data_IF_231849555242
#
_entry.id   IF_231849555242
#
_cell.length_a   1.000
_cell.length_b   1.000
_cell.length_c   1.000
_cell.angle_alpha   90.00
_cell.angle_beta   90.00
_cell.angle_gamma   90.00
#
_symmetry.space_group_name_H-M   'P 1'
#
loop_
_entity.id
_entity.type
_entity.pdbx_description
1 polymer ?
#
# COMPACT_ATOMS: atom_id res chain seq x y z
N UNK A 1 18.78 25.50 22.29
CA UNK A 1 18.55 25.04 21.17
C UNK A 1 19.10 24.45 20.24
N UNK A 2 20.41 24.57 20.35
CA UNK A 2 20.92 23.24 19.59
C UNK A 2 21.10 21.60 19.75
N UNK A 3 21.10 21.36 21.42
CA UNK A 3 20.75 19.79 21.55
C UNK A 3 19.73 19.33 20.79
N UNK A 4 18.31 20.06 20.30
CA UNK A 4 17.33 19.58 20.55
C UNK A 4 17.23 19.27 18.69
N UNK A 5 17.82 19.64 18.17
CA UNK A 5 17.63 19.74 16.43
C UNK A 5 18.86 18.05 16.51
N UNK A 6 19.96 18.88 17.56
CA UNK A 6 20.76 17.25 16.88
C UNK A 6 20.00 15.73 17.18
N UNK A 7 19.09 15.60 18.36
CA UNK A 7 18.62 14.68 18.62
C UNK A 7 17.37 13.76 17.64
N UNK A 8 16.72 15.32 16.44
CA UNK A 8 15.97 15.18 15.66
C UNK A 8 16.48 14.44 14.69
N UNK A 9 17.88 15.04 14.43
CA UNK A 9 18.18 14.50 13.33
C UNK A 9 19.23 12.68 13.19
N UNK A 10 19.49 12.26 14.57
CA UNK A 10 19.79 11.11 14.98
C UNK A 10 18.90 9.99 14.87
N UNK A 11 17.38 10.65 15.16
CA UNK A 11 16.33 9.73 15.35
C UNK A 11 15.69 9.63 13.93
N UNK A 12 16.00 10.70 13.05
CA UNK A 12 15.86 9.86 11.15
C UNK A 12 17.11 9.63 10.98
N UNK A 13 17.97 9.63 11.33
CA UNK A 13 19.29 8.98 10.72
C UNK A 13 18.80 7.22 11.52
N UNK A 14 18.89 7.12 12.61
CA UNK A 14 18.13 5.98 13.00
C UNK A 14 16.79 5.19 12.44
N UNK A 15 16.24 5.54 12.09
CA UNK A 15 15.09 5.03 11.37
C UNK A 15 15.46 4.51 10.05
N UNK A 16 16.44 5.32 9.07
CA UNK A 16 17.10 5.29 7.76
C UNK A 16 17.57 3.86 7.82
N UNK A 17 18.53 4.02 9.21
CA UNK A 17 19.58 2.78 8.97
C UNK A 17 18.50 1.51 9.44
N UNK A 18 18.18 1.39 10.62
CA UNK A 18 17.18 0.19 10.93
C UNK A 18 16.30 0.13 9.56
N UNK A 19 16.10 0.66 8.44
CA UNK A 19 15.85 0.15 6.88
C UNK A 19 16.89 -0.52 6.38
N UNK A 20 17.78 0.39 6.33
CA UNK A 20 19.24 -0.34 5.59
C UNK A 20 19.40 -1.38 6.37
N UNK A 21 20.00 -1.61 7.19
CA UNK A 21 19.96 -3.13 7.83
C UNK A 21 19.35 -4.29 8.05
N UNK A 22 17.90 -4.01 8.16
CA UNK A 22 16.76 -5.16 7.53
C UNK A 22 17.04 -5.30 6.58
N UNK A 23 17.30 -4.02 5.51
CA UNK A 23 17.28 -4.36 3.53
C UNK A 23 18.35 -5.64 3.43
N UNK A 24 19.25 -5.70 4.33
CA UNK A 24 20.95 -6.28 3.78
C UNK A 24 20.36 -7.61 4.30
N UNK A 25 20.07 -8.21 5.05
CA UNK A 25 19.74 -9.54 6.11
C UNK A 25 19.03 -10.04 5.26
N UNK A 26 17.73 -9.36 5.01
CA UNK A 26 16.66 -9.61 3.68
C UNK A 26 17.70 -10.06 2.24
N UNK A 27 18.30 -9.55 1.94
CA UNK A 27 18.79 -10.10 1.01
C UNK A 27 19.98 -11.18 0.89
N UNK A 28 19.80 -11.96 1.67
CA UNK A 28 20.89 -13.10 1.48
C UNK A 28 19.40 -14.36 0.77
N UNK A 29 18.33 -14.41 0.61
CA UNK A 29 17.57 -15.62 0.11
C UNK A 29 16.90 -15.23 -1.44
N UNK A 30 16.64 -16.42 -2.28
CA UNK A 30 16.20 -15.99 -3.83
C UNK A 30 15.16 -15.92 -3.80
N UNK A 31 14.44 -14.95 -4.79
CA UNK A 31 13.56 -14.41 -5.34
C UNK A 31 12.56 -15.27 -5.71
N UNK A 32 13.22 -15.90 -6.52
CA UNK A 32 12.47 -17.21 -7.90
C UNK A 32 11.37 -17.90 -6.87
N UNK A 33 11.87 -19.15 -5.30
CA UNK A 33 11.06 -19.78 -5.15
C UNK A 33 9.69 -19.32 -4.56
N UNK A 34 9.24 -19.06 -4.54
CA UNK A 34 7.81 -18.89 -3.32
C UNK A 34 6.59 -17.99 -4.19
N UNK A 35 7.35 -17.43 -5.63
CA UNK A 35 6.70 -16.23 -6.56
C UNK A 35 5.70 -16.81 -7.55
N UNK A 36 5.28 -18.05 -7.34
CA UNK A 36 4.07 -18.52 -7.71
C UNK A 36 2.93 -19.32 -6.57
N UNK A 37 3.31 -18.86 -5.37
CA UNK A 37 2.32 -19.16 -4.56
C UNK A 37 2.05 -17.97 -3.97
N UNK A 38 1.96 -16.31 -5.17
CA UNK A 38 1.60 -15.47 -4.60
C UNK A 38 0.48 -15.03 -5.36
N UNK A 39 -1.13 -15.28 -5.53
CA UNK A 39 -1.38 -14.88 -6.70
C UNK A 39 -1.78 -12.98 -6.56
N UNK A 40 -1.66 -12.07 -7.82
CA UNK A 40 -2.44 -11.06 -7.79
C UNK A 40 -4.41 -10.74 -7.45
N UNK A 41 -4.35 -9.90 -6.45
CA UNK A 41 -5.86 -9.93 -6.45
C UNK A 41 -6.01 -9.41 -7.40
N UNK A 42 -5.55 -8.74 -8.51
CA UNK A 42 -6.89 -8.25 -9.32
C UNK A 42 -5.75 -8.01 -10.89
N UNK A 43 -6.31 -8.01 -11.89
CA UNK A 43 -5.56 -7.99 -13.20
C UNK A 43 -4.55 -6.59 -13.41
N UNK A 44 -5.37 -5.61 -12.98
CA UNK A 44 -4.60 -4.50 -12.71
C UNK A 44 -4.21 -3.85 -11.15
N UNK A 45 -2.95 -3.98 -10.77
CA UNK A 45 -3.06 -4.10 -9.20
C UNK A 45 -1.65 -3.10 -8.95
N UNK A 46 -1.54 -1.92 -8.32
CA UNK A 46 -0.91 -0.96 -8.27
C UNK A 46 -1.01 0.10 -7.52
N UNK A 47 0.15 1.01 -7.45
CA UNK A 47 -0.09 1.89 -6.23
C UNK A 47 -0.26 3.54 -7.01
N UNK A 48 -1.33 3.96 -6.94
CA UNK A 48 -1.92 5.70 -7.06
C UNK A 48 -0.82 6.35 -6.02
N UNK A 49 -0.05 7.52 -6.95
CA UNK A 49 0.69 8.68 -5.99
C UNK A 49 0.49 9.67 -6.77
N UNK A 50 0.36 10.32 -4.80
CA UNK A 50 -0.21 11.43 -5.36
C UNK A 50 1.25 12.74 -6.31
N UNK A 51 1.10 12.98 -6.99
CA UNK A 51 2.49 13.78 -7.45
C UNK A 51 3.01 15.34 -6.93
N UNK A 52 3.77 15.15 -6.91
CA UNK A 52 4.49 16.70 -6.62
C UNK A 52 3.69 17.98 -7.56
N UNK A 53 3.40 18.95 -6.68
CA UNK A 53 2.49 20.30 -7.38
C UNK A 53 3.12 20.95 -9.01
N UNK A 54 4.49 20.27 -9.21
CA UNK A 54 5.34 21.00 -10.33
C UNK A 54 4.75 19.85 -11.83
N UNK A 55 4.86 18.24 -10.89
CA UNK A 55 4.70 17.08 -11.85
C UNK A 55 3.08 16.86 -11.83
N UNK A 56 2.30 17.69 -11.59
CA UNK A 56 0.66 17.51 -11.46
C UNK A 56 0.42 17.21 -12.95
N UNK A 57 -0.64 16.39 -13.22
CA UNK A 57 -1.33 16.41 -14.84
C UNK A 57 -2.07 17.29 -14.60
N UNK A 58 -2.24 18.43 -15.76
CA UNK A 58 -3.38 19.33 -16.15
C UNK A 58 -4.52 18.86 -16.48
N UNK A 59 -5.19 17.23 -16.67
CA UNK A 59 -6.10 16.64 -17.10
C UNK A 59 -6.42 15.78 -15.56
N UNK A 60 -6.09 15.86 -14.22
CA UNK A 60 -6.22 15.20 -13.27
C UNK A 60 -6.14 14.00 -13.13
N UNK A 61 -4.90 13.69 -14.10
CA UNK A 61 -4.09 12.10 -14.21
C UNK A 61 -3.69 12.02 -13.15
N UNK A 62 -3.23 10.79 -12.60
CA UNK A 62 -1.80 10.52 -11.72
C UNK A 62 -1.20 9.30 -12.08
N UNK A 63 0.56 9.67 -11.63
CA UNK A 63 1.35 8.13 -11.48
C UNK A 63 1.14 7.29 -10.84
N UNK A 64 1.27 6.16 -11.47
CA UNK A 64 0.74 4.73 -11.30
C UNK A 64 1.36 3.70 -11.36
N UNK A 65 1.92 3.32 -10.06
CA UNK A 65 3.51 2.17 -10.12
C UNK A 65 2.32 0.86 -10.54
N UNK A 66 2.94 -0.42 -11.17
CA UNK A 66 1.88 -1.36 -11.61
C UNK A 66 2.80 -2.36 -10.59
N UNK A 67 2.05 -3.03 -9.87
CA UNK A 67 2.26 -4.17 -9.63
C UNK A 67 1.69 -5.40 -10.00
N UNK A 68 0.81 -5.55 -10.46
CA UNK A 68 -0.01 -6.92 -11.15
C UNK A 68 -0.67 -5.97 -12.48
N UNK A 69 -0.10 -6.86 -13.88
CA UNK A 69 -0.96 -6.52 -15.29
C UNK A 69 -1.15 -7.45 -16.38
N UNK A 70 -1.55 -7.51 -17.28
CA UNK A 70 -1.64 -8.56 -18.47
C UNK A 70 -0.78 -8.42 -19.08
N UNK A 71 -0.09 -7.12 -19.00
CA UNK A 71 1.61 -6.64 -19.25
C UNK A 71 2.51 -6.76 -18.88
N UNK A 72 3.41 -7.80 -18.79
CA UNK A 72 4.22 -8.29 -17.78
C UNK A 72 5.52 -7.65 -17.56
N UNK A 73 5.85 -6.58 -18.81
CA UNK A 73 6.85 -5.45 -19.24
C UNK A 73 6.63 -3.96 -18.51
N UNK A 74 5.25 -4.00 -17.81
CA UNK A 74 5.15 -2.45 -17.36
C UNK A 74 4.93 -3.11 -15.67
N UNK A 75 5.01 -4.33 -15.02
CA UNK A 75 4.89 -4.14 -13.90
C UNK A 75 6.53 -3.92 -13.16
N UNK A 76 6.33 -3.00 -12.29
CA UNK A 76 7.38 -2.30 -11.43
C UNK A 76 7.68 -0.92 -11.99
N UNK A 77 7.22 -0.60 -13.41
CA UNK A 77 6.87 0.86 -13.85
C UNK A 77 5.93 1.49 -13.63
N UNK A 78 5.71 2.85 -13.47
CA UNK A 78 5.22 3.54 -13.34
C UNK A 78 4.29 4.51 -14.81
N UNK A 79 3.22 3.97 -15.08
CA UNK A 79 2.71 4.72 -16.03
C UNK A 79 1.14 6.11 -15.63
N UNK A 80 1.08 6.82 -16.63
CA UNK A 80 -0.13 7.43 -16.60
C UNK A 80 -1.63 6.64 -15.95
N UNK A 81 -1.85 7.43 -15.35
CA UNK A 81 -3.60 6.50 -14.47
C UNK A 81 -4.60 7.66 -14.84
N UNK A 82 -5.33 7.35 -16.45
CA UNK A 82 -6.47 8.41 -16.14
C UNK A 82 -7.80 7.89 -16.22
N UNK A 83 -8.73 9.16 -15.58
CA UNK A 83 -10.22 8.33 -16.56
C UNK A 83 -10.53 8.83 -17.74
N UNK A 84 -11.08 7.34 -18.59
CA UNK A 84 -11.88 7.20 -19.35
C UNK A 84 -12.86 8.79 -19.57
N UNK A 85 -12.20 9.25 -20.38
CA UNK A 85 -13.39 10.83 -21.30
C UNK A 85 -13.18 10.46 -22.42
N UNK A 86 -13.87 9.26 -22.89
CA UNK A 86 -14.83 9.13 -23.91
C UNK A 86 -16.12 9.13 -23.91
N UNK A 87 -17.03 8.58 -23.09
CA UNK A 87 -18.15 8.52 -23.27
C UNK A 87 -19.03 9.58 -22.70
N UNK A 88 -20.37 9.80 -23.47
CA UNK A 88 -21.27 11.07 -22.83
C UNK A 88 -21.74 11.34 -21.80
N UNK A 89 -21.50 10.71 -20.74
CA UNK A 89 -22.40 10.66 -19.38
C UNK A 89 -20.81 11.14 -18.39
N UNK A 90 -19.91 11.92 -18.85
CA UNK A 90 -18.63 13.03 -17.97
C UNK A 90 -19.04 13.87 -17.49
N UNK A 91 -20.52 14.49 -17.17
CA UNK A 91 -20.97 15.51 -16.32
C UNK A 91 -20.76 15.28 -15.01
N UNK A 92 -19.99 14.28 -14.79
CA UNK A 92 -19.66 13.57 -13.28
C UNK A 92 -18.61 14.45 -12.50
N UNK A 93 -17.13 14.44 -13.87
CA UNK A 93 -16.09 14.32 -13.47
C UNK A 93 -15.57 15.97 -12.76
N UNK A 94 -15.99 16.53 -13.64
CA UNK A 94 -15.84 18.39 -13.55
C UNK A 94 -16.49 18.42 -11.80
N UNK A 95 -17.96 18.44 -11.54
CA UNK A 95 -18.15 18.95 -10.68
C UNK A 95 -17.90 18.07 -9.45
N UNK A 96 -17.18 16.91 -9.44
CA UNK A 96 -16.65 16.71 -8.76
C UNK A 96 -14.76 16.90 -8.11
N UNK A 97 -14.51 18.10 -9.12
CA UNK A 97 -13.04 18.63 -8.94
C UNK A 97 -13.10 20.11 -8.48
N UNK A 98 -12.48 19.41 -7.22
CA UNK A 98 -13.43 20.77 -6.59
C UNK A 98 -11.45 21.88 -5.94
N UNK A 99 -11.94 22.83 -5.52
CA UNK A 99 -10.75 23.41 -5.19
C UNK A 99 -10.61 23.61 -3.86
N UNK A 100 -9.36 23.16 -3.05
CA UNK A 100 -8.82 22.55 -2.09
C UNK A 100 -8.30 24.26 -1.21
N UNK A 101 -8.64 24.53 0.10
CA UNK A 101 -8.06 25.35 0.56
C UNK A 101 -8.12 25.18 2.15
N UNK A 102 -7.38 24.82 3.30
CA UNK A 102 -7.64 24.89 4.17
C UNK A 102 -7.50 26.08 4.87
N UNK A 103 -8.29 27.13 5.01
CA UNK A 103 -8.52 28.57 5.52
C UNK A 103 -7.97 28.32 7.08
N UNK A 104 -7.88 29.48 7.85
CA UNK A 104 -7.36 29.31 9.44
C UNK A 104 -8.85 29.04 9.90
N UNK A 105 -10.42 29.22 9.65
CA UNK A 105 -11.23 28.16 10.35
C UNK A 105 -11.08 26.75 10.30
N UNK A 106 -10.76 26.15 9.07
CA UNK A 106 -10.72 24.77 8.84
C UNK A 106 -9.49 24.18 9.71
N UNK A 107 -8.45 25.14 9.68
CA UNK A 107 -7.48 24.75 10.41
C UNK A 107 -7.95 24.07 12.33
N UNK A 108 -8.29 25.84 12.65
CA UNK A 108 -9.04 25.66 14.08
C UNK A 108 -9.72 24.36 14.26
N UNK A 109 -11.11 24.20 13.26
CA UNK A 109 -11.56 22.94 13.46
C UNK A 109 -11.00 21.80 13.84
N UNK A 110 -9.96 21.64 12.81
CA UNK A 110 -9.22 20.00 12.85
C UNK A 110 -8.49 20.10 13.65
N UNK A 111 -7.64 21.61 14.89
CA UNK A 111 -7.18 20.82 15.91
C UNK A 111 -7.80 20.85 17.00
N UNK A 112 -9.29 21.28 17.12
CA UNK A 112 -10.54 21.28 17.50
C UNK A 112 -10.59 19.72 18.22
N UNK A 113 -10.97 19.23 16.80
CA UNK A 113 -11.34 17.88 16.76
C UNK A 113 -10.61 16.95 16.04
N UNK A 114 -8.97 16.95 16.39
CA UNK A 114 -7.90 16.34 15.84
C UNK A 114 -8.11 15.49 14.74
N UNK A 115 -8.86 16.09 13.49
CA UNK A 115 -9.47 15.95 12.03
C UNK A 115 -7.78 16.29 11.50
N UNK A 116 -7.72 14.79 10.54
CA UNK A 116 -6.45 15.13 9.47
C UNK A 116 -6.96 15.24 8.46
N UNK A 117 -6.34 16.22 8.44
CA UNK A 117 -6.79 16.72 6.65
C UNK A 117 -5.35 16.58 5.69
N UNK A 118 -5.82 16.22 4.34
CA UNK A 118 -4.80 16.04 3.11
C UNK A 118 -4.17 17.33 2.73
N UNK A 119 -3.63 17.99 3.88
CA UNK A 119 -2.60 19.38 3.42
C UNK A 119 -1.66 18.62 2.16
N UNK A 120 -1.27 18.22 2.11
CA UNK A 120 -0.70 18.24 0.62
C UNK A 120 -1.46 18.46 -0.40
N UNK A 121 -2.68 18.51 -0.87
CA UNK A 121 -4.04 18.95 -1.37
C UNK A 121 -3.94 20.95 -1.17
N UNK A 122 -3.48 21.07 -0.05
CA UNK A 122 -3.89 22.65 0.43
C UNK A 122 -3.37 23.61 -1.03
N UNK A 123 -4.29 24.65 -1.44
CA UNK A 123 -4.02 25.64 -2.24
C UNK A 123 -4.04 24.93 -3.78
N UNK A 124 -4.57 23.58 -4.21
CA UNK A 124 -4.96 23.29 -5.09
C UNK A 124 -6.30 23.44 -5.90
N UNK A 125 -5.94 23.60 -6.97
CA UNK A 125 -7.28 23.60 -7.79
C UNK A 125 -7.96 22.19 -8.77
N UNK A 126 -9.12 22.60 -8.69
CA UNK A 126 -9.92 21.39 -9.59
C UNK A 126 -9.22 20.26 -9.27
N UNK A 127 -8.84 19.57 -7.64
CA UNK A 127 -8.08 18.13 -7.61
C UNK A 127 -8.87 17.32 -8.39
N UNK A 128 -8.64 16.56 -8.50
CA UNK A 128 -9.21 15.61 -9.47
C UNK A 128 -9.65 14.31 -8.35
N UNK A 129 -10.90 13.73 -8.55
CA UNK A 129 -11.22 12.28 -7.75
C UNK A 129 -9.58 11.56 -7.83
N UNK A 130 -9.14 10.97 -8.69
CA UNK A 130 -8.31 10.01 -8.96
C UNK A 130 -6.87 10.81 -7.39
N UNK A 131 -6.85 12.15 -7.25
CA UNK A 131 -5.87 13.33 -6.52
C UNK A 131 -6.27 13.43 -5.57
N UNK A 132 -7.57 13.08 -4.68
CA UNK A 132 -7.78 12.89 -3.70
C UNK A 132 -7.95 11.67 -3.08
N UNK A 133 -7.55 11.02 -3.76
CA UNK A 133 -7.64 9.12 -3.25
C UNK A 133 -6.11 8.87 -2.25
N UNK A 134 -4.99 9.30 -2.71
CA UNK A 134 -3.91 9.15 -1.91
C UNK A 134 -3.48 10.53 -1.08
N UNK A 135 -3.94 11.44 -1.55
CA UNK A 135 -3.74 12.64 -0.69
C UNK A 135 -4.42 12.71 1.12
N UNK A 136 -5.33 11.58 1.37
CA UNK A 136 -6.03 11.32 2.69
C UNK A 136 -4.51 10.17 3.25
N UNK A 137 -3.74 10.37 2.77
CA UNK A 137 -2.03 9.44 3.49
C UNK A 137 -1.38 10.29 3.63
N UNK A 138 -0.05 9.96 4.49
CA UNK A 138 0.88 10.56 5.44
C UNK A 138 1.88 10.29 3.96
N UNK A 139 1.90 8.65 3.66
CA UNK A 139 2.92 8.93 2.16
C UNK A 139 2.73 8.76 1.07
N UNK A 140 1.51 9.97 0.76
CA UNK A 140 0.57 10.73 -0.54
C UNK A 140 0.39 9.41 -1.56
N UNK A 141 0.18 8.39 -1.18
CA UNK A 141 -0.02 7.36 -1.60
C UNK A 141 -1.08 5.97 -1.06
N UNK A 142 -1.91 5.00 -2.41
CA UNK A 142 -2.38 4.52 -2.22
C UNK A 142 -2.71 3.08 -2.63
N UNK A 143 -2.37 1.57 -2.60
CA UNK A 143 -2.46 0.87 -3.25
C UNK A 143 -4.35 0.45 -3.92
N UNK A 144 -4.58 0.15 -5.00
CA UNK A 144 -5.68 0.12 -5.28
C UNK A 144 -5.92 -1.32 -6.55
N UNK A 145 -7.04 -1.96 -6.92
CA UNK A 145 -7.49 -2.49 -7.89
C UNK A 145 -7.58 -1.90 -8.79
N UNK A 146 -7.42 -2.08 -10.07
CA UNK A 146 -8.39 -1.29 -11.25
C UNK A 146 -9.04 -2.20 -12.04
N UNK A 147 -10.67 -2.08 -11.83
CA UNK A 147 -11.37 -2.99 -12.81
C UNK A 147 -11.52 -2.34 -14.34
N UNK A 148 -11.85 -3.27 -15.09
CA UNK A 148 -12.06 -3.56 -16.56
C UNK A 148 -10.78 -2.12 -17.31
N UNK A 149 -9.72 -2.08 -16.51
CA UNK A 149 -8.48 -0.89 -17.35
C UNK A 149 -8.60 -1.29 -18.29
N UNK A 150 -8.33 -0.05 -19.15
CA UNK A 150 -7.66 -0.18 -20.91
C UNK A 150 -6.45 0.22 -20.71
N UNK A 151 -5.37 -0.51 -21.07
CA UNK A 151 -3.90 0.24 -21.70
C UNK A 151 -3.81 0.64 -23.51
N UNK A 152 -3.42 2.02 -23.29
CA UNK A 152 -3.59 2.29 -24.52
C UNK A 152 -2.48 3.68 -24.67
N UNK A 153 -1.71 4.17 -25.86
CA UNK A 153 -0.95 4.84 -25.99
C UNK A 153 -0.16 5.77 -24.28
N UNK A 154 0.83 4.32 -24.09
CA UNK A 154 1.37 4.42 -22.93
C UNK A 154 0.39 5.27 -21.79
N UNK A 155 -0.85 5.15 -21.56
CA UNK A 155 -1.69 5.71 -20.53
C UNK A 155 -2.45 4.42 -20.27
N UNK A 156 -3.16 4.07 -18.74
CA UNK A 156 -4.03 3.10 -18.39
C UNK A 156 -5.40 4.08 -18.14
N UNK A 157 -5.88 3.97 -18.76
CA UNK A 157 -7.36 4.18 -18.50
C UNK A 157 -8.53 3.74 -17.88
N UNK A 158 -9.25 4.30 -16.82
CA UNK A 158 -10.50 3.90 -16.13
C UNK A 158 -11.45 4.10 -16.14
N UNK A 159 -12.78 3.31 -16.34
CA UNK A 159 -13.98 4.10 -16.56
C UNK A 159 -15.17 3.87 -14.95
N UNK A 160 -14.69 2.79 -14.09
CA UNK A 160 -14.68 2.92 -12.85
C UNK A 160 -13.80 3.22 -11.64
N UNK A 161 -14.02 3.31 -10.67
CA UNK A 161 -13.66 4.00 -9.24
C UNK A 161 -12.98 2.76 -8.57
N UNK A 162 -11.36 3.22 -8.86
CA UNK A 162 -9.95 2.57 -7.85
C UNK A 162 -10.78 1.55 -6.69
N UNK A 163 -10.77 0.14 -6.75
CA UNK A 163 -11.10 -0.16 -5.27
C UNK A 163 -9.90 -0.12 -4.46
N UNK A 164 -9.83 0.36 -3.41
CA UNK A 164 -8.87 0.67 -2.41
C UNK A 164 -8.56 -0.46 -1.64
N UNK A 165 -7.41 -1.34 -2.04
CA UNK A 165 -7.27 -2.13 -1.17
C UNK A 165 -5.92 -2.52 -0.33
N UNK A 166 -5.56 -3.06 0.66
CA UNK A 166 -4.23 -3.75 1.57
C UNK A 166 -3.40 -4.72 1.06
N UNK A 167 -2.66 -4.23 -0.06
CA UNK A 167 -1.62 -5.65 -0.75
C UNK A 167 -2.26 -5.84 -1.95
N UNK A 168 -1.47 -5.81 -2.75
CA UNK A 168 -1.49 -6.26 -4.29
C UNK A 168 -1.76 -7.56 -4.49
N UNK A 169 -1.00 -8.78 -3.56
CA UNK A 169 -1.01 -9.90 -3.86
C UNK A 169 -1.66 -11.02 -2.49
N UNK A 170 -2.24 -11.88 -2.69
CA UNK A 170 -2.45 -12.70 -1.74
C UNK A 170 -1.65 -14.58 -1.74
N UNK A 171 -1.26 -15.02 -0.71
CA UNK A 171 -1.46 -16.52 -0.29
C UNK A 171 -2.15 -17.09 0.83
N UNK A 172 -2.48 -17.89 0.49
CA UNK A 172 -2.77 -19.51 1.47
C UNK A 172 -1.95 -20.02 2.31
N UNK A 173 -1.59 -19.58 3.73
CA UNK A 173 -0.59 -20.22 4.14
C UNK A 173 -1.04 -20.24 5.80
N UNK A 174 -0.66 -21.04 6.68
CA UNK A 174 -0.55 -21.35 7.92
C UNK A 174 0.84 -20.86 8.88
N UNK A 175 0.69 -20.18 9.75
CA UNK A 175 1.40 -19.86 11.20
C UNK A 175 2.25 -20.77 11.39
N UNK A 176 3.57 -21.07 11.55
CA UNK A 176 4.06 -21.99 12.49
C UNK A 176 4.87 -21.83 13.36
N UNK A 177 5.09 -20.50 13.40
CA UNK A 177 6.08 -19.97 14.72
C UNK A 177 6.68 -18.27 14.36
N UNK A 178 7.22 -18.26 15.50
CA UNK A 178 8.02 -16.82 15.12
C UNK A 178 9.36 -16.70 14.72
N UNK A 179 9.71 -15.83 14.09
CA UNK A 179 11.21 -15.98 13.79
C UNK A 179 11.57 -13.86 14.00
N UNK A 180 12.51 -13.74 13.77
CA UNK A 180 13.52 -12.80 14.57
C UNK A 180 12.46 -11.31 14.32
N UNK A 181 12.12 -10.55 15.02
CA UNK A 181 11.49 -9.43 15.42
C UNK A 181 9.81 -9.87 14.72
N UNK A 182 9.88 -8.79 13.81
CA UNK A 182 8.15 -8.92 13.02
C UNK A 182 8.30 -9.83 12.10
N UNK A 183 9.30 -10.59 12.19
CA UNK A 183 9.47 -11.96 11.47
C UNK A 183 8.19 -13.03 11.80
N UNK A 184 7.63 -14.00 10.66
CA UNK A 184 6.75 -14.94 10.91
C UNK A 184 7.04 -15.80 10.18
N UNK A 185 7.39 -17.21 10.68
CA UNK A 185 6.94 -18.47 9.68
C UNK A 185 6.28 -18.93 9.25
N UNK A 186 5.99 -18.86 7.88
CA UNK A 186 4.87 -19.71 7.57
C UNK A 186 4.91 -20.91 6.16
N UNK A 187 4.28 -21.51 6.32
CA UNK A 187 4.29 -23.10 5.38
C UNK A 187 2.68 -22.56 4.62
N UNK A 188 3.08 -22.87 3.14
CA UNK A 188 2.12 -22.24 1.91
C UNK A 188 1.34 -23.72 2.26
N UNK A 189 -0.25 -23.03 1.29
CA UNK A 189 -0.92 -24.35 1.16
C UNK A 189 -0.71 -25.15 -0.36
N UNK A 190 -0.44 -26.26 -0.14
CA UNK A 190 -0.15 -27.14 -1.42
C UNK A 190 -1.54 -27.43 -2.08
N UNK A 191 -1.73 -26.99 -3.23
CA UNK A 191 -3.30 -27.20 -3.97
C UNK A 191 -3.08 -28.63 -4.48
N UNK A 192 -1.92 -29.25 -4.81
CA UNK A 192 -1.93 -30.82 -5.08
C UNK A 192 -1.91 -31.63 -4.11
N UNK A 193 -1.75 -31.45 -2.80
CA UNK A 193 -2.33 -32.36 -1.62
C UNK A 193 -3.18 -31.70 -0.89
N UNK A 194 -3.94 -30.55 -1.14
CA UNK A 194 -5.01 -29.97 0.19
C UNK A 194 -4.98 -29.58 1.22
N UNK A 195 -3.21 -29.65 1.26
CA UNK A 195 -2.66 -29.10 2.76
C UNK A 195 -1.56 -28.30 3.14
N UNK A 196 -1.50 -28.36 4.44
CA UNK A 196 -0.18 -26.89 4.83
C UNK A 196 0.99 -28.15 4.67
N UNK A 197 1.07 -28.13 3.97
CA UNK A 197 2.48 -28.83 3.61
C UNK A 197 3.59 -28.71 2.16
N UNK A 198 2.99 -27.46 1.75
CA UNK A 198 4.03 -26.90 0.90
C UNK A 198 5.34 -25.75 1.31
N UNK A 199 5.90 -25.33 0.43
CA UNK A 199 6.81 -24.67 0.77
C UNK A 199 6.93 -23.68 1.90
N UNK A 200 8.15 -23.79 3.31
CA UNK A 200 7.88 -22.69 4.17
C UNK A 200 8.83 -21.57 3.70
N UNK A 201 8.19 -20.55 4.12
CA UNK A 201 9.23 -19.45 4.01
C UNK A 201 8.80 -18.42 5.48
N UNK A 202 9.62 -17.20 5.20
CA UNK A 202 9.82 -16.42 6.39
C UNK A 202 9.48 -15.07 5.65
N UNK A 203 8.56 -14.45 6.45
CA UNK A 203 7.38 -13.27 5.92
C UNK A 203 7.32 -12.45 7.00
N UNK A 204 7.74 -10.84 6.24
CA UNK A 204 7.47 -9.81 7.15
C UNK A 204 6.02 -9.03 7.45
N UNK A 205 5.97 -8.99 8.73
CA UNK A 205 4.72 -8.64 9.31
C UNK A 205 4.97 -7.08 9.52
N UNK A 206 3.93 -6.38 8.74
CA UNK A 206 4.00 -4.71 8.53
C UNK A 206 3.46 -4.76 10.58
N UNK A 207 4.65 -3.92 11.42
CA UNK A 207 3.89 -4.01 12.26
C UNK A 207 2.51 -2.48 12.46
N UNK A 208 1.89 -2.88 13.42
CA UNK A 208 0.71 -1.79 13.58
C UNK A 208 1.50 -0.75 14.51
N UNK A 209 1.15 0.76 13.88
CA UNK A 209 0.85 1.69 15.06
C UNK A 209 0.16 1.82 15.72
N UNK A 210 0.47 1.29 17.17
CA UNK A 210 -0.84 1.87 17.87
C UNK A 210 -1.48 3.57 18.30
N UNK A 211 -2.64 2.79 18.22
CA UNK A 211 -3.14 4.51 18.17
C UNK A 211 -3.02 5.48 19.57
N UNK A 212 -3.19 6.70 19.65
CA UNK A 212 -3.02 7.28 20.50
C UNK A 212 -3.28 7.00 22.03
N UNK A 213 -3.24 6.82 23.34
CA UNK A 213 -3.80 6.23 23.95
C UNK A 213 -4.37 4.85 23.97
N UNK A 214 -3.72 4.03 23.38
CA UNK A 214 -3.70 2.62 23.23
C UNK A 214 -2.37 1.51 24.00
N UNK A 215 -2.58 1.34 25.18
CA UNK A 215 -1.78 0.55 25.71
C UNK A 215 -1.30 -1.04 25.50
N UNK A 216 -2.50 -1.43 24.75
CA UNK A 216 -2.49 -3.10 24.53
C UNK A 216 -2.66 -2.96 22.91
N UNK A 217 -2.42 -3.24 21.72
CA UNK A 217 -3.30 -3.10 20.33
C UNK A 217 -4.52 -4.27 20.36
N UNK A 218 -4.90 -3.73 19.84
CA UNK A 218 -6.63 -4.49 19.73
C UNK A 218 -6.54 -5.17 18.60
N UNK A 219 -5.51 -5.53 17.84
CA UNK A 219 -5.22 -6.94 17.70
C UNK A 219 -3.35 -7.62 17.85
N UNK A 220 -3.47 -8.93 17.89
CA UNK A 220 -2.21 -9.53 17.61
C UNK A 220 -1.87 -10.32 17.40
N UNK A 221 -1.06 -10.93 16.41
CA UNK A 221 0.15 -12.08 15.93
C UNK A 221 0.48 -12.74 17.05
N UNK A 222 0.59 -12.55 18.33
CA UNK A 222 1.12 -13.29 19.47
C UNK A 222 0.43 -14.85 19.78
N UNK A 223 1.31 -16.10 19.50
CA UNK A 223 0.75 -17.32 19.47
C UNK A 223 -0.59 -17.25 18.73
N UNK A 224 -0.47 -16.95 17.31
CA UNK A 224 -1.39 -17.32 16.25
C UNK A 224 -0.82 -18.43 15.91
N UNK A 225 0.42 -19.20 15.97
CA UNK A 225 0.41 -20.73 15.64
C UNK A 225 -0.26 -21.34 16.58
N UNK A 226 -0.69 -20.80 17.77
CA UNK A 226 -1.06 -22.02 18.92
C UNK A 226 -3.03 -21.72 18.65
N UNK A 227 -3.38 -20.86 18.12
CA UNK A 227 -4.77 -20.43 17.91
C UNK A 227 -5.05 -21.67 17.25
N UNK A 228 -6.75 -21.97 17.54
CA UNK A 228 -7.32 -23.20 16.97
C UNK A 228 -8.01 -22.66 15.58
N UNK A 229 -7.35 -21.33 15.44
CA UNK A 229 -8.22 -20.75 13.92
C UNK A 229 -6.83 -20.67 12.97
N UNK A 230 -5.42 -21.21 13.12
CA UNK A 230 -4.78 -21.50 12.52
C UNK A 230 -4.47 -23.03 11.77
N UNK A 231 -5.91 -23.76 12.12
CA UNK A 231 -6.08 -24.67 11.62
C UNK A 231 -6.25 -24.78 10.22
N UNK A 232 -7.48 -23.58 9.71
CA UNK A 232 -7.79 -23.58 8.64
C UNK A 232 -7.31 -22.48 7.69
N UNK A 233 -5.89 -22.23 8.51
CA UNK A 233 -4.90 -21.39 7.30
C UNK A 233 -5.52 -19.88 7.61
N UNK A 234 -4.82 -18.63 6.55
CA UNK A 234 -5.08 -17.52 6.39
C UNK A 234 -4.45 -16.85 5.25
N UNK A 235 -5.72 -16.21 4.47
CA UNK A 235 -5.66 -15.49 3.47
C UNK A 235 -4.53 -14.22 3.91
N UNK A 236 -2.45 -14.32 3.47
CA UNK A 236 -1.79 -13.33 4.02
C UNK A 236 -2.25 -12.38 2.72
N UNK A 237 -2.65 -10.88 3.06
CA UNK A 237 -2.53 -9.70 2.31
C UNK A 237 -1.10 -9.31 1.82
N UNK A 238 -0.46 -8.64 1.13
CA UNK A 238 0.22 -8.00 0.87
C UNK A 238 1.51 -7.62 -0.30
N UNK A 239 2.37 -7.42 0.08
CA UNK A 239 3.69 -6.70 -1.24
C UNK A 239 4.86 -8.07 -1.43
N UNK A 240 4.88 -8.19 -2.52
CA UNK A 240 6.02 -9.09 -3.08
C UNK A 240 7.30 -7.92 -2.59
N UNK A 241 8.48 -8.18 -1.99
CA UNK A 241 9.51 -7.61 -2.21
C UNK A 241 10.13 -8.24 -2.73
N UNK A 242 11.81 -8.15 -3.38
CA UNK A 242 12.25 -8.09 -3.87
C UNK A 242 13.15 -9.55 -3.34
N UNK A 243 12.70 -9.87 -2.26
CA UNK A 243 13.27 -11.56 -1.70
C UNK A 243 12.24 -11.78 -0.34
N UNK A 244 11.37 -11.42 -0.14
CA UNK A 244 10.05 -11.80 1.05
C UNK A 244 9.04 -11.20 0.88
N UNK A 245 7.73 -11.92 1.34
CA UNK A 245 6.48 -10.88 1.76
C UNK A 245 6.22 -10.45 2.39
N UNK A 246 5.64 -8.93 2.12
CA UNK A 246 5.68 -8.10 3.45
C UNK A 246 4.01 -8.09 3.49
N UNK A 247 3.66 -8.57 4.79
CA UNK A 247 2.21 -8.84 4.88
C UNK A 247 1.48 -7.77 5.70
N UNK A 248 0.93 -6.92 4.77
CA UNK A 248 0.14 -5.98 5.05
C UNK A 248 -1.08 -6.09 6.26
N UNK A 249 -1.07 -5.12 7.20
CA UNK A 249 -2.08 -5.30 8.62
C UNK A 249 -3.06 -6.48 8.14
N UNK A 250 -3.11 -7.71 9.50
CA UNK A 250 -3.59 -8.57 9.75
C UNK A 250 -4.86 -8.02 10.62
#
# INVERSE_FOLDING_TARGET
MLKKTMAIVLLIALASTLHAGLFEELNQQKLATFASLYKPIGKWGGQIILPQPDRRYSDGSVPFLVFSSPHPELIGRIVKLSWNRSARDEDWFYPLSLDVNFNPKTRAFGEKHDCKFPTGLDGWQRVSPLESLPANRSEGTIEVILKNAVYQNSTLYISEEPVQVNGSHVCLARFTGKAEGNLRRIVHFNPASGRFDGPVEIVTIMPRKPAKGEDTPSTSLELVEESALNNGGWYLYGKKLARSFLVNRL
#
